data_IF_871999565924
#
_entry.id   IF_871999565924
#
_cell.length_a   1.000
_cell.length_b   1.000
_cell.length_c   1.000
_cell.angle_alpha   90.00
_cell.angle_beta   90.00
_cell.angle_gamma   90.00
#
_symmetry.space_group_name_H-M   'P 1'
#
loop_
_entity.id
_entity.type
_entity.pdbx_description
1 polymer ?
#
# COMPACT_ATOMS: atom_id res chain seq x y z
N UNK A 1 2.92 25.04 -41.66
CA UNK A 1 3.44 23.86 -40.77
C UNK A 1 3.34 23.87 -39.41
N UNK A 2 2.29 22.84 -39.31
CA UNK A 2 1.88 22.40 -37.48
C UNK A 2 3.17 21.81 -36.93
N UNK A 3 3.92 22.48 -35.90
CA UNK A 3 4.29 21.84 -34.79
C UNK A 3 3.39 20.94 -33.82
N UNK A 4 3.95 19.37 -34.49
CA UNK A 4 3.69 18.00 -33.70
C UNK A 4 4.09 18.45 -32.61
N UNK A 5 3.34 18.51 -31.29
CA UNK A 5 3.61 18.89 -29.84
C UNK A 5 4.05 17.28 -30.03
N UNK A 6 5.11 16.94 -28.88
CA UNK A 6 5.88 16.04 -28.48
C UNK A 6 4.76 15.41 -26.73
N UNK A 7 3.86 14.76 -27.33
CA UNK A 7 3.01 13.98 -26.48
C UNK A 7 3.62 13.21 -25.30
N UNK A 8 4.13 13.39 -24.25
CA UNK A 8 4.92 12.78 -23.31
C UNK A 8 4.49 11.33 -23.38
N UNK A 9 5.64 10.75 -24.19
CA UNK A 9 5.26 8.87 -24.66
C UNK A 9 5.72 8.43 -22.95
N UNK A 10 6.61 9.20 -21.17
CA UNK A 10 6.70 8.72 -20.66
C UNK A 10 5.68 7.99 -19.98
N UNK A 11 4.66 8.72 -19.59
CA UNK A 11 3.63 8.19 -18.62
C UNK A 11 2.83 7.71 -19.55
N UNK A 12 2.70 7.76 -20.87
CA UNK A 12 1.99 6.53 -21.59
C UNK A 12 3.10 5.14 -21.10
N UNK A 13 4.05 5.31 -21.48
CA UNK A 13 4.90 4.11 -21.12
C UNK A 13 4.80 3.62 -19.38
N UNK A 14 4.61 4.49 -18.55
CA UNK A 14 4.27 4.15 -17.10
C UNK A 14 3.08 3.42 -16.77
N UNK A 15 2.07 3.38 -18.13
CA UNK A 15 0.67 3.09 -17.60
C UNK A 15 0.55 1.61 -18.59
N UNK A 16 1.74 1.27 -19.70
CA UNK A 16 1.58 0.07 -20.53
C UNK A 16 2.53 -0.84 -20.31
N UNK A 17 3.30 -0.91 -19.25
CA UNK A 17 4.24 -1.64 -18.59
C UNK A 17 2.98 -2.78 -17.50
N UNK A 18 1.91 -2.35 -16.93
CA UNK A 18 1.09 -2.85 -16.38
C UNK A 18 0.08 -4.16 -17.12
N UNK A 19 1.06 -5.31 -17.21
CA UNK A 19 0.13 -6.59 -16.78
C UNK A 19 -0.43 -6.45 -15.55
N UNK A 20 -1.69 -7.43 -15.93
CA UNK A 20 -2.98 -6.87 -14.12
C UNK A 20 -2.40 -6.89 -13.32
N UNK A 21 -2.35 -5.67 -12.88
CA UNK A 21 -1.95 -4.38 -11.68
C UNK A 21 -2.17 -5.35 -10.39
N UNK A 22 -3.05 -6.72 -10.27
CA UNK A 22 -2.99 -6.96 -9.22
C UNK A 22 -2.28 -7.98 -9.15
N UNK A 23 -1.20 -8.45 -9.77
CA UNK A 23 -0.48 -9.44 -9.50
C UNK A 23 1.14 -9.31 -9.98
N UNK A 24 1.30 -7.89 -10.91
CA UNK A 24 2.29 -7.17 -11.25
C UNK A 24 3.19 -7.63 -9.94
N UNK A 25 4.58 -8.44 -9.91
CA UNK A 25 5.33 -8.80 -8.67
C UNK A 25 6.44 -7.39 -8.81
N UNK A 26 6.74 -6.86 -9.64
CA UNK A 26 7.67 -5.45 -9.63
C UNK A 26 6.20 -4.32 -9.00
N UNK A 27 5.61 -4.11 -9.09
CA UNK A 27 4.74 -3.08 -8.91
C UNK A 27 4.34 -3.27 -7.21
N UNK A 28 3.91 -4.56 -7.03
CA UNK A 28 4.15 -5.20 -5.31
C UNK A 28 5.23 -4.84 -4.84
N UNK A 29 6.30 -5.65 -5.24
CA UNK A 29 7.82 -5.03 -4.49
C UNK A 29 8.24 -3.85 -4.68
N UNK A 30 7.49 -2.93 -5.39
CA UNK A 30 7.99 -1.29 -5.29
C UNK A 30 7.42 -1.11 -4.39
N UNK A 31 5.88 -0.95 -4.31
CA UNK A 31 5.04 -0.42 -3.09
C UNK A 31 5.72 -0.71 -1.73
N UNK A 32 5.68 -2.39 -1.17
CA UNK A 32 5.99 -3.20 -0.43
C UNK A 32 7.81 -1.76 0.24
N UNK A 33 8.95 -1.87 -0.41
CA UNK A 33 9.96 -0.75 -0.30
C UNK A 33 9.22 0.38 0.35
N UNK A 34 8.72 0.95 -0.96
CA UNK A 34 7.85 2.58 -0.58
C UNK A 34 7.24 3.07 0.56
N UNK A 35 6.41 1.88 1.03
CA UNK A 35 5.79 1.58 2.51
C UNK A 35 6.68 1.46 3.32
N UNK A 36 7.42 0.66 3.53
CA UNK A 36 8.50 0.54 4.81
C UNK A 36 9.34 1.93 4.95
N UNK A 37 9.79 2.07 3.51
CA UNK A 37 10.53 3.36 4.08
C UNK A 37 9.96 4.61 4.41
N UNK A 38 8.68 5.01 3.82
CA UNK A 38 7.56 6.44 4.37
C UNK A 38 7.30 5.99 6.00
N UNK A 39 6.75 4.61 6.01
CA UNK A 39 7.12 4.57 7.51
C UNK A 39 8.17 4.70 8.46
N UNK A 40 9.44 4.52 8.03
CA UNK A 40 10.20 4.59 8.74
C UNK A 40 10.92 3.32 9.00
N UNK A 41 10.19 2.06 8.70
CA UNK A 41 10.65 0.64 8.88
C UNK A 41 12.28 0.24 8.88
N UNK A 42 12.85 0.88 8.89
CA UNK A 42 14.43 0.62 9.13
C UNK A 42 15.36 0.48 9.87
N UNK A 43 16.37 -0.48 10.55
CA UNK A 43 16.70 -0.45 11.73
C UNK A 43 16.00 -0.67 13.02
N UNK A 44 15.56 -2.04 12.74
CA UNK A 44 15.11 -2.72 13.96
C UNK A 44 13.65 -1.78 13.73
N UNK A 45 12.91 -0.98 13.44
CA UNK A 45 11.70 -0.54 13.09
C UNK A 45 10.92 -1.39 12.28
N UNK A 46 10.06 -1.80 13.08
CA UNK A 46 9.18 -2.91 12.48
C UNK A 46 7.66 -2.65 11.69
N UNK A 47 7.17 -2.87 11.06
CA UNK A 47 5.93 -2.69 10.47
C UNK A 47 5.07 -3.70 10.96
N UNK A 48 4.51 -4.32 12.40
CA UNK A 48 3.39 -5.02 12.81
C UNK A 48 2.78 -5.60 11.49
N UNK A 49 2.50 -6.95 11.39
CA UNK A 49 1.56 -7.84 10.37
C UNK A 49 1.79 -7.49 9.08
N UNK A 50 2.41 -8.11 8.49
CA UNK A 50 2.84 -7.65 7.06
C UNK A 50 1.40 -7.93 6.11
N UNK A 51 0.27 -8.46 6.46
CA UNK A 51 -0.90 -8.53 5.93
C UNK A 51 -1.94 -7.31 5.32
N UNK A 52 -1.34 -6.26 6.61
CA UNK A 52 -1.25 -4.85 5.83
C UNK A 52 -1.03 -3.91 4.60
N UNK A 53 0.13 -4.77 4.42
CA UNK A 53 0.42 -3.96 2.82
C UNK A 53 -0.68 -4.47 1.85
N UNK A 54 -1.07 -5.33 1.79
CA UNK A 54 -2.43 -5.49 0.91
C UNK A 54 -3.48 -4.51 1.21
N UNK A 55 -3.49 -4.11 2.24
CA UNK A 55 -4.66 -2.91 2.06
C UNK A 55 -4.32 -1.42 1.58
N UNK A 56 -2.53 -1.30 2.34
CA UNK A 56 -2.40 -0.01 2.03
C UNK A 56 -1.73 0.11 0.47
N UNK A 57 -1.21 -0.90 -0.20
CA UNK A 57 -1.34 -0.94 -1.75
C UNK A 57 -3.11 -0.89 -2.46
N UNK A 58 -3.57 -1.74 -1.86
CA UNK A 58 -4.65 -1.09 -2.24
C UNK A 58 -5.80 -0.04 -2.25
N UNK A 59 -5.18 1.06 -1.19
CA UNK A 59 -5.54 2.03 -1.14
C UNK A 59 -5.17 3.02 -1.91
N UNK A 60 -3.94 3.05 -2.14
CA UNK A 60 -3.05 3.98 -3.39
C UNK A 60 -3.28 3.89 -4.35
N UNK A 61 -3.44 2.55 -4.98
CA UNK A 61 -3.83 2.30 -6.37
C UNK A 61 -4.62 2.69 -7.20
N UNK A 62 -5.87 3.46 -6.58
CA UNK A 62 -6.56 4.59 -7.27
C UNK A 62 -7.08 5.81 -6.31
N UNK A 63 -7.21 6.90 -6.90
CA UNK A 63 -7.53 8.18 -6.55
C UNK A 63 -8.96 7.92 -5.38
N UNK A 64 -9.86 7.25 -6.31
CA UNK A 64 -10.73 6.96 -5.72
C UNK A 64 -11.09 6.73 -3.77
N UNK A 65 -9.98 5.08 -3.89
CA UNK A 65 -9.71 4.25 -2.94
C UNK A 65 -9.20 5.82 -1.99
N UNK A 66 -8.17 6.55 -2.11
CA UNK A 66 -7.64 7.41 -1.44
C UNK A 66 -8.67 8.43 -0.58
N UNK A 67 -9.59 9.02 -1.84
CA UNK A 67 -10.62 9.90 -1.05
C UNK A 67 -11.47 8.89 -0.51
N UNK A 68 -11.87 8.10 -0.05
CA UNK A 68 -12.65 7.43 0.71
C UNK A 68 -12.13 7.09 2.17
N UNK A 69 -10.82 6.66 1.84
CA UNK A 69 -9.80 6.69 2.93
C UNK A 69 -10.11 7.89 3.54
N UNK A 70 -9.58 8.90 2.69
CA UNK A 70 -9.36 9.99 4.19
C UNK A 70 -10.46 10.58 4.42
N UNK A 71 -12.12 10.73 3.78
CA UNK A 71 -12.99 10.67 4.53
C UNK A 71 -13.21 9.76 5.74
N UNK A 72 -13.23 8.14 5.81
CA UNK A 72 -13.31 7.63 7.04
C UNK A 72 -12.16 8.00 8.05
N UNK A 73 -11.19 8.51 7.59
CA UNK A 73 -10.06 8.47 8.60
C UNK A 73 -10.50 10.04 9.58
N UNK A 74 -11.33 11.18 8.63
CA UNK A 74 -12.13 12.02 9.10
C UNK A 74 -13.37 11.87 9.52
N UNK A 75 -13.94 11.15 9.95
CA UNK A 75 -15.36 10.51 10.80
C UNK A 75 -15.72 11.20 9.54
N UNK A 76 -15.62 11.03 8.70
CA UNK A 76 -17.06 12.21 7.45
C UNK A 76 -18.08 11.41 6.86
N UNK A 77 -19.07 11.95 6.34
CA UNK A 77 -19.88 11.09 5.78
C UNK A 77 -19.81 10.13 4.72
N UNK A 78 -20.14 8.97 4.74
CA UNK A 78 -20.00 7.92 3.72
C UNK A 78 -21.13 7.69 3.24
N UNK A 79 -21.25 7.73 1.67
CA UNK A 79 -22.23 7.64 1.25
C UNK A 79 -22.19 6.17 0.40
N UNK A 80 -23.32 5.38 -0.68
CA UNK A 80 -23.37 4.50 -1.22
C UNK A 80 -22.59 3.76 -1.79
N UNK A 81 -22.24 5.02 -2.71
CA UNK A 81 -20.84 4.63 -3.55
C UNK A 81 -19.78 4.27 -3.06
N UNK A 82 -19.45 5.50 -2.25
CA UNK A 82 -17.99 5.04 -1.27
C UNK A 82 -18.41 3.82 -0.05
N UNK A 83 -19.53 3.59 0.09
CA UNK A 83 -20.02 1.67 0.51
C UNK A 83 -18.73 0.97 -0.52
N UNK A 84 -18.95 0.97 -1.65
CA UNK A 84 -18.88 -0.09 -2.73
C UNK A 84 -17.61 0.26 -2.91
N UNK A 85 -17.22 1.14 -2.90
CA UNK A 85 -15.58 0.96 -2.81
C UNK A 85 -14.95 0.89 -1.83
N UNK A 86 -15.46 0.89 -0.93
CA UNK A 86 -14.69 0.33 0.92
C UNK A 86 -15.16 -1.42 0.32
N UNK A 87 -15.84 -1.71 -0.09
CA UNK A 87 -16.31 -3.05 -0.45
C UNK A 87 -15.33 -4.06 -1.35
N UNK A 88 -15.06 -3.33 -2.52
CA UNK A 88 -14.04 -3.29 -3.74
C UNK A 88 -12.85 -3.96 -3.25
N UNK A 89 -12.55 -3.00 -2.00
CA UNK A 89 -11.09 -2.34 -1.69
C UNK A 89 -10.80 -3.66 -0.70
N UNK A 90 -11.93 -4.24 0.63
CA UNK A 90 -11.78 -5.36 1.30
C UNK A 90 -11.38 -6.44 0.31
N UNK A 91 -12.30 -6.88 -0.61
CA UNK A 91 -12.12 -8.21 -1.60
C UNK A 91 -10.76 -8.27 -1.79
N UNK A 92 -10.35 -7.02 -2.82
CA UNK A 92 -9.38 -7.17 -3.45
C UNK A 92 -8.19 -6.78 -2.81
N UNK A 93 -7.81 -6.95 -1.32
CA UNK A 93 -6.80 -6.73 -0.72
C UNK A 93 -6.87 -8.23 0.18
N UNK A 94 -7.54 -8.82 0.38
CA UNK A 94 -7.29 -10.45 0.63
C UNK A 94 -7.21 -11.11 -0.24
N UNK A 95 -7.64 -10.94 -1.57
CA UNK A 95 -6.69 -11.66 -2.64
C UNK A 95 -5.29 -11.85 -2.75
N UNK A 96 -4.74 -10.42 -2.61
CA UNK A 96 -3.63 -10.50 -2.71
C UNK A 96 -2.53 -11.06 -1.38
N UNK A 97 -3.02 -11.28 -0.55
CA UNK A 97 -2.66 -11.50 0.77
C UNK A 97 -1.42 -12.73 0.73
N UNK A 98 -1.68 -13.33 -0.06
CA UNK A 98 -0.89 -14.46 -0.68
C UNK A 98 0.57 -14.43 -1.69
N UNK A 99 0.22 -13.69 -2.66
CA UNK A 99 0.91 -13.62 -3.65
C UNK A 99 2.03 -12.34 -2.96
N UNK A 100 1.37 -11.26 -2.14
CA UNK A 100 2.47 -10.54 -0.80
C UNK A 100 3.09 -11.21 -0.44
N UNK A 101 3.08 -12.39 0.51
CA UNK A 101 3.25 -12.94 1.27
C UNK A 101 4.62 -13.85 0.86
N UNK A 102 4.51 -14.41 -0.70
CA UNK A 102 5.84 -14.63 -1.03
C UNK A 102 6.46 -13.74 -2.03
N UNK A 103 6.20 -12.54 -2.27
CA UNK A 103 6.93 -11.46 -2.37
C UNK A 103 7.84 -11.42 -1.58
N UNK A 104 7.00 -10.92 -0.36
CA UNK A 104 8.04 -10.67 1.27
C UNK A 104 9.18 -11.82 1.39
N UNK A 105 8.98 -13.38 1.64
CA UNK A 105 9.70 -14.19 1.64
C UNK A 105 11.00 -14.18 0.65
N UNK A 106 10.13 -13.93 -0.74
CA UNK A 106 11.67 -13.66 -1.69
C UNK A 106 12.13 -12.87 -1.13
N UNK A 107 11.76 -11.59 -0.94
CA UNK A 107 13.12 -10.09 -0.56
C UNK A 107 13.71 -10.27 0.59
N UNK A 108 12.97 -11.13 1.41
CA UNK A 108 13.94 -11.61 2.53
C UNK A 108 14.88 -12.36 2.38
N UNK A 109 14.86 -12.98 1.68
CA UNK A 109 15.95 -14.33 1.26
C UNK A 109 17.10 -13.61 0.35
N UNK A 110 16.97 -12.23 -0.49
CA UNK A 110 17.25 -11.80 -0.81
C UNK A 110 17.93 -10.48 0.53
N UNK A 111 18.11 -10.54 0.88
CA UNK A 111 18.42 -9.66 2.36
C UNK A 111 18.08 -8.11 2.04
N UNK A 112 16.90 -7.88 1.83
CA UNK A 112 16.30 -6.37 1.60
C UNK A 112 14.94 -6.14 2.61
N UNK A 113 14.40 -7.19 2.95
CA UNK A 113 13.72 -7.32 3.78
C UNK A 113 14.23 -8.08 5.39
N UNK A 114 13.75 -7.48 6.25
CA UNK A 114 13.70 -8.83 7.22
C UNK A 114 12.34 -9.07 8.32
N UNK A 115 12.54 -9.93 7.93
CA UNK A 115 10.75 -10.67 8.29
C UNK A 115 11.68 -11.63 9.91
N UNK A 116 10.44 -11.29 10.99
CA UNK A 116 10.63 -11.65 12.33
C UNK A 116 9.20 -12.41 12.60
N UNK A 117 8.46 -13.11 12.99
CA UNK A 117 7.58 -13.88 13.90
C UNK A 117 7.04 -13.13 15.16
N UNK A 118 6.05 -12.52 14.97
CA UNK A 118 4.76 -12.16 16.13
C UNK A 118 3.54 -12.31 16.20
N UNK A 119 3.82 -13.49 17.34
CA UNK A 119 2.51 -14.33 17.65
C UNK A 119 2.19 -15.01 16.18
N UNK A 120 1.31 -14.60 16.10
CA UNK A 120 0.24 -15.50 14.97
C UNK A 120 0.02 -14.70 13.47
N UNK A 121 1.59 -13.53 13.63
CA UNK A 121 1.66 -12.80 12.40
C UNK A 121 3.80 -12.70 12.22
N UNK A 122 3.49 -12.09 10.89
CA UNK A 122 4.69 -11.99 11.08
C UNK A 122 4.90 -10.35 10.62
N UNK A 123 5.92 -9.65 11.70
CA UNK A 123 6.59 -7.88 11.43
C UNK A 123 7.91 -8.12 10.25
N UNK A 124 7.46 -6.97 9.70
CA UNK A 124 8.68 -6.77 8.21
C UNK A 124 9.55 -5.32 8.41
N UNK A 125 10.29 -5.34 7.98
CA UNK A 125 11.04 -3.84 8.08
C UNK A 125 12.25 -4.04 7.01
N UNK A 126 12.56 -3.05 6.13
CA UNK A 126 13.77 -2.83 5.40
C UNK A 126 15.01 -3.38 6.28
N UNK A 127 15.99 -3.89 5.57
CA UNK A 127 17.20 -4.26 6.23
C UNK A 127 17.96 -3.27 6.46
N UNK A 128 18.28 -2.14 5.75
CA UNK A 128 18.77 -0.42 6.10
C UNK A 128 17.73 0.45 5.33
N UNK A 129 18.73 1.91 5.81
CA UNK A 129 17.99 2.71 4.96
C UNK A 129 18.18 3.02 3.73
N UNK A 130 19.33 2.55 3.40
CA UNK A 130 20.09 3.24 1.87
C UNK A 130 19.14 1.83 1.10
N UNK A 131 18.28 1.00 0.86
CA UNK A 131 17.26 0.43 0.15
C UNK A 131 16.24 1.15 -0.40
N UNK A 132 16.17 1.93 0.31
CA UNK A 132 14.80 3.08 0.07
C UNK A 132 15.52 4.31 -0.77
N UNK A 133 16.83 4.95 0.14
CA UNK A 133 17.13 5.79 -0.67
C UNK A 133 17.70 5.66 -2.12
N UNK A 134 18.52 4.59 -1.89
CA UNK A 134 19.05 4.10 -3.41
C UNK A 134 17.83 3.86 -4.48
N UNK A 135 16.52 3.37 -3.75
CA UNK A 135 15.14 3.10 -4.53
C UNK A 135 14.34 3.87 -4.93
N UNK A 136 14.45 5.19 -4.30
CA UNK A 136 13.30 6.22 -4.59
C UNK A 136 14.54 7.18 -5.57
N UNK A 137 13.93 7.41 -6.65
CA UNK A 137 13.80 8.58 -7.51
C UNK A 137 13.32 9.41 -7.06
N UNK A 138 13.51 10.50 -6.20
CA UNK A 138 12.56 11.39 -5.68
C UNK A 138 11.76 11.98 -6.68
N UNK A 139 12.05 12.36 -7.86
CA UNK A 139 11.41 13.42 -8.94
C UNK A 139 10.47 12.34 -9.65
N UNK A 140 10.44 10.79 -9.85
CA UNK A 140 10.11 9.90 -10.53
C UNK A 140 8.49 9.85 -9.84
N UNK A 141 8.66 10.04 -8.41
CA UNK A 141 7.52 9.33 -7.51
C UNK A 141 6.77 10.14 -6.56
N UNK A 142 7.60 11.72 -6.53
CA UNK A 142 7.03 12.75 -6.44
C UNK A 142 5.48 13.00 -5.59
N UNK A 143 4.89 12.41 -6.78
CA UNK A 143 3.31 12.43 -6.45
C UNK A 143 2.58 10.79 -5.56
N UNK A 144 3.43 10.00 -5.80
CA UNK A 144 3.50 8.64 -4.96
C UNK A 144 3.55 8.66 -3.72
N UNK A 145 4.49 9.45 -3.25
CA UNK A 145 4.80 9.88 -1.95
C UNK A 145 4.03 10.71 -1.42
N UNK A 146 3.65 11.93 -2.06
CA UNK A 146 2.86 12.96 -1.51
C UNK A 146 1.03 12.53 -1.40
N UNK A 147 1.41 11.69 -1.62
CA UNK A 147 -0.43 10.89 -1.19
C UNK A 147 -0.23 9.93 -0.25
N UNK A 148 0.80 9.31 -0.40
CA UNK A 148 1.11 8.47 1.00
C UNK A 148 1.47 8.82 1.95
N UNK A 149 1.90 10.20 2.19
CA UNK A 149 2.46 10.95 2.90
C UNK A 149 1.14 11.37 3.98
N UNK A 150 0.38 12.15 2.93
CA UNK A 150 -1.16 13.10 3.12
C UNK A 150 -2.47 12.20 3.81
N UNK A 151 -1.88 10.92 3.79
CA UNK A 151 -3.35 9.65 4.13
C UNK A 151 -2.34 9.15 5.24
N UNK A 152 -1.51 9.08 5.38
CA UNK A 152 -0.45 8.32 6.42
C UNK A 152 1.01 8.83 7.18
N UNK A 153 0.98 10.11 7.47
CA UNK A 153 1.96 10.84 7.79
C UNK A 153 1.63 10.77 9.68
N UNK A 154 0.27 11.01 10.09
CA UNK A 154 0.19 10.79 11.36
C UNK A 154 0.07 9.30 11.93
N UNK A 155 1.34 8.38 11.99
CA UNK A 155 0.94 6.85 11.20
C UNK A 155 2.01 5.87 12.18
N UNK A 156 2.27 7.01 13.22
CA UNK A 156 2.93 5.87 14.74
C UNK A 156 2.03 4.60 15.18
N UNK A 157 0.63 5.22 14.88
CA UNK A 157 -0.56 4.37 15.19
C UNK A 157 -0.40 3.15 14.29
N UNK A 158 -0.35 3.24 12.82
CA UNK A 158 -0.96 2.09 12.03
C UNK A 158 0.63 1.22 11.83
N UNK A 159 1.66 1.79 12.01
CA UNK A 159 2.61 0.93 11.98
C UNK A 159 2.54 -0.18 13.05
N UNK A 160 2.26 0.11 14.52
CA UNK A 160 1.80 -0.59 15.15
C UNK A 160 0.77 -1.31 15.79
N UNK A 161 -0.17 -1.46 15.20
CA UNK A 161 -1.58 -2.03 14.97
C UNK A 161 -1.76 -3.46 14.32
N UNK A 162 -2.56 -4.26 14.41
CA UNK A 162 -2.20 -5.89 14.01
C UNK A 162 -3.02 -5.20 12.55
N UNK A 163 -3.73 -6.23 11.32
CA UNK A 163 -4.50 -5.98 10.18
C UNK A 163 -5.42 -5.91 10.77
N UNK A 164 -6.29 -6.97 11.58
CA UNK A 164 -7.40 -6.74 12.17
C UNK A 164 -7.86 -5.11 12.55
N UNK A 165 -7.55 -5.12 13.46
CA UNK A 165 -7.76 -3.79 13.72
C UNK A 165 -7.58 -2.56 12.84
N UNK A 166 -6.75 -2.81 12.07
CA UNK A 166 -6.78 -1.76 10.98
C UNK A 166 -7.62 -2.18 9.93
N UNK A 167 -8.23 -3.13 9.26
CA UNK A 167 -9.27 -3.22 8.58
C UNK A 167 -10.59 -2.84 9.57
N UNK A 168 -10.55 -2.79 11.01
CA UNK A 168 -11.77 -2.76 11.68
C UNK A 168 -11.96 -0.84 11.60
N UNK A 169 -10.78 -0.52 11.50
CA UNK A 169 -11.02 1.15 11.32
C UNK A 169 -11.40 1.49 9.87
N UNK A 170 -10.76 0.99 8.73
CA UNK A 170 -10.91 1.45 7.94
C UNK A 170 -12.45 1.14 6.74
N UNK A 171 -13.02 -0.48 7.72
CA UNK A 171 -14.32 -0.73 6.91
C UNK A 171 -15.34 -0.92 7.96
N UNK A 172 -15.32 0.11 8.89
CA UNK A 172 -16.18 0.06 9.94
C UNK A 172 -17.57 0.19 9.64
N UNK A 173 -17.94 1.02 8.26
CA UNK A 173 -19.20 1.17 7.70
C UNK A 173 -19.63 0.69 7.04
N UNK A 174 -18.99 -0.40 7.00
CA UNK A 174 -19.48 -1.90 5.47
C UNK A 174 -19.40 -2.92 6.94
N UNK A 175 -19.22 -3.09 7.88
CA UNK A 175 -18.61 -4.30 9.27
C UNK A 175 -19.59 -5.03 8.67
N UNK A 176 -21.42 -4.98 8.73
CA UNK A 176 -22.32 -5.49 8.71
C UNK A 176 -22.09 -6.78 7.38
N UNK A 177 -22.01 -6.13 5.98
CA UNK A 177 -21.84 -5.96 4.82
C UNK A 177 -20.88 -7.25 4.61
N UNK A 178 -19.39 -7.19 5.54
CA UNK A 178 -18.29 -7.77 5.34
C UNK A 178 -17.57 -8.72 6.06
N UNK A 179 -18.35 -8.71 7.08
CA UNK A 179 -18.50 -9.84 8.56
C UNK A 179 -19.22 -11.12 8.69
N UNK A 180 -20.67 -11.20 7.85
CA UNK A 180 -21.73 -11.84 7.43
C UNK A 180 -21.26 -12.90 6.57
N UNK A 181 -20.49 -13.19 6.35
CA UNK A 181 -20.13 -13.96 5.27
C UNK A 181 -18.74 -15.41 5.55
#
# INVERSE_FOLDING_TARGET
>A
MKKVTKINSKKFIKKRLMFSIAEDSYFLTYNIILILGLLKCTDNKYLKDSNKIALLITIIEKPKNIEVVKKVLKDEKINDYDKNILFDMYYNSKLRIRSLTSIIFSLNKKQIINVRKSGKTIDISLTNNNVYENFIDKKLFEDDVQVYEDIFLNVGKIKQIINDTFNNIIFKSIREDVWDI
#
